data_IF_185942053339
#
_entry.id   IF_185942053339
#
_cell.length_a   1.000
_cell.length_b   1.000
_cell.length_c   1.000
_cell.angle_alpha   90.00
_cell.angle_beta   90.00
_cell.angle_gamma   90.00
#
_symmetry.space_group_name_H-M   'P 1'
#
loop_
_entity.id
_entity.type
_entity.pdbx_description
1 polymer ?
#
# COMPACT_ATOMS: atom_id res chain seq x y z
N UNK A 1 1.99 13.67 -9.35
CA UNK A 1 2.89 12.81 -9.79
C UNK A 1 2.54 12.28 -10.87
N UNK A 2 3.46 12.36 -11.99
CA UNK A 2 3.33 11.41 -13.56
C UNK A 2 3.12 10.03 -13.01
N UNK A 3 1.68 9.54 -14.14
CA UNK A 3 1.43 8.53 -13.96
C UNK A 3 2.89 7.07 -14.05
N UNK A 4 2.32 6.03 -13.48
CA UNK A 4 3.97 5.00 -13.84
C UNK A 4 3.76 4.97 -15.26
N UNK A 5 4.47 4.97 -15.93
CA UNK A 5 4.66 4.45 -17.24
C UNK A 5 4.66 3.41 -17.66
N UNK A 6 4.31 2.82 -18.78
CA UNK A 6 4.13 1.03 -18.95
C UNK A 6 5.92 0.84 -18.98
N UNK A 7 6.19 -0.34 -17.94
CA UNK A 7 7.53 -0.52 -18.13
C UNK A 7 8.63 0.00 -17.71
N UNK A 8 8.08 1.17 -16.40
CA UNK A 8 9.14 1.87 -15.52
C UNK A 8 9.08 1.58 -14.06
N UNK A 9 9.49 1.56 -13.07
CA UNK A 9 9.41 1.00 -11.96
C UNK A 9 9.06 2.32 -11.54
N UNK A 10 7.92 2.15 -10.52
CA UNK A 10 6.97 3.17 -9.86
C UNK A 10 8.04 3.56 -8.73
N UNK A 11 8.89 4.65 -9.01
CA UNK A 11 9.38 5.86 -7.95
C UNK A 11 8.99 6.62 -7.44
N UNK A 12 9.56 7.14 -6.58
CA UNK A 12 9.04 8.69 -6.17
C UNK A 12 10.74 9.17 -6.60
N UNK A 13 11.57 8.63 -6.15
CA UNK A 13 13.06 8.82 -6.42
C UNK A 13 13.50 8.26 -7.46
N UNK A 14 14.02 8.67 -8.35
CA UNK A 14 14.46 7.64 -10.10
C UNK A 14 16.07 7.48 -9.36
N UNK A 15 16.74 8.18 -8.79
CA UNK A 15 18.13 7.64 -8.26
C UNK A 15 18.42 6.43 -7.93
N UNK A 16 16.82 5.67 -7.25
CA UNK A 16 17.00 4.58 -6.70
C UNK A 16 16.93 3.33 -7.69
N UNK A 17 16.55 3.91 -8.75
CA UNK A 17 15.62 2.55 -9.59
C UNK A 17 17.06 1.61 -9.61
N UNK A 18 18.31 2.04 -10.50
CA UNK A 18 19.17 0.87 -10.46
C UNK A 18 19.95 0.36 -9.33
N UNK A 19 19.78 0.48 -7.76
CA UNK A 19 20.24 -0.38 -6.66
C UNK A 19 18.89 -0.64 -6.49
N UNK A 20 17.56 -0.58 -7.16
CA UNK A 20 16.43 -1.57 -6.70
C UNK A 20 16.78 -2.52 -7.83
N UNK A 21 16.90 -2.16 -9.12
CA UNK A 21 16.76 -3.45 -10.12
C UNK A 21 18.22 -4.43 -9.76
N UNK A 22 19.27 -4.08 -9.19
CA UNK A 22 20.25 -4.54 -8.82
C UNK A 22 20.17 -5.40 -7.89
N UNK A 23 19.63 -5.15 -6.66
CA UNK A 23 19.00 -6.29 -5.80
C UNK A 23 17.91 -7.37 -5.94
N UNK A 24 17.23 -6.80 -7.31
CA UNK A 24 16.06 -7.90 -8.17
C UNK A 24 17.09 -9.10 -8.77
N UNK A 25 18.13 -8.38 -9.19
CA UNK A 25 19.08 -9.34 -10.32
C UNK A 25 19.85 -9.98 -9.31
N UNK A 26 20.54 -9.70 -8.31
CA UNK A 26 21.17 -10.67 -7.61
C UNK A 26 20.54 -11.60 -6.69
N UNK A 27 19.41 -10.90 -6.17
CA UNK A 27 18.10 -12.34 -6.13
C UNK A 27 17.83 -13.49 -6.75
N UNK A 28 17.88 -12.91 -8.05
CA UNK A 28 17.25 -13.87 -9.18
C UNK A 28 18.27 -14.54 -9.86
N UNK A 29 19.76 -14.40 -9.60
CA UNK A 29 21.40 -14.36 -10.00
C UNK A 29 21.00 -15.93 -8.78
N UNK A 30 21.27 -15.64 -7.73
CA UNK A 30 21.36 -16.54 -6.68
C UNK A 30 19.81 -17.69 -6.38
N UNK A 31 19.23 -17.54 -7.08
CA UNK A 31 17.68 -19.09 -7.21
C UNK A 31 17.18 -17.96 -6.01
N UNK A 32 17.08 -17.21 -5.67
CA UNK A 32 16.14 -16.55 -4.63
C UNK A 32 15.31 -15.28 -4.85
N UNK A 33 14.40 -14.80 -3.95
CA UNK A 33 13.56 -13.79 -4.19
C UNK A 33 13.59 -12.47 -3.01
N UNK A 34 13.30 -11.67 -3.53
CA UNK A 34 12.91 -10.02 -2.93
C UNK A 34 11.46 -9.81 -2.32
N UNK A 35 10.87 -9.43 -1.34
CA UNK A 35 10.01 -8.36 -1.02
C UNK A 35 10.30 -7.17 -1.48
N UNK A 36 9.24 -6.20 -0.86
CA UNK A 36 9.75 -4.44 -0.85
C UNK A 36 8.32 -4.11 -0.23
N UNK A 37 8.39 -2.69 -0.40
CA UNK A 37 6.98 -1.86 0.10
C UNK A 37 6.53 -0.99 -0.61
N UNK A 38 5.30 -0.83 -0.97
CA UNK A 38 4.74 0.00 -1.66
C UNK A 38 3.88 0.87 -0.92
N UNK A 39 4.40 2.54 -1.88
CA UNK A 39 3.42 3.51 -1.13
C UNK A 39 2.77 4.43 -1.85
N UNK A 40 1.74 4.50 -1.43
CA UNK A 40 0.35 5.20 -2.24
C UNK A 40 0.09 6.17 -1.88
N UNK A 41 -0.17 7.36 -2.53
CA UNK A 41 -0.35 8.53 -2.13
C UNK A 41 -1.89 8.94 -3.01
N UNK A 42 -2.66 9.01 -2.14
CA UNK A 42 -4.33 9.71 -2.84
C UNK A 42 -4.17 11.24 -2.44
N UNK A 43 -4.59 11.95 -3.60
CA UNK A 43 -4.85 13.57 -3.50
C UNK A 43 -5.91 13.99 -4.42
N UNK A 44 -6.70 14.89 -3.31
CA UNK A 44 -7.99 15.09 -3.88
C UNK A 44 -8.92 14.98 -3.56
N UNK A 45 -9.15 14.16 -2.25
CA UNK A 45 -10.22 13.59 -1.73
C UNK A 45 -10.65 14.50 -0.77
N UNK A 46 -12.13 14.47 -0.48
CA UNK A 46 -12.81 15.68 0.08
C UNK A 46 -12.87 15.04 1.77
N UNK A 47 -12.85 16.20 2.72
CA UNK A 47 -13.24 15.65 3.76
C UNK A 47 -14.21 14.46 4.47
N UNK A 48 -14.79 13.91 5.44
CA UNK A 48 -15.69 13.53 5.40
C UNK A 48 -15.99 12.44 5.15
N UNK A 49 -15.04 11.38 4.38
CA UNK A 49 -14.76 10.55 3.64
C UNK A 49 -14.42 9.26 4.75
N UNK A 50 -15.28 7.77 4.70
CA UNK A 50 -15.42 7.11 6.03
C UNK A 50 -16.04 7.21 6.96
N UNK A 51 -15.95 5.84 7.85
CA UNK A 51 -16.85 6.12 8.62
C UNK A 51 -15.99 5.63 10.06
N UNK A 52 -16.47 6.02 11.22
CA UNK A 52 -15.66 5.91 12.56
C UNK A 52 -16.20 3.87 13.08
N UNK A 53 -14.90 3.47 13.77
CA UNK A 53 -15.05 2.05 14.08
C UNK A 53 -14.71 1.25 12.76
N UNK A 54 -15.97 0.50 12.50
CA UNK A 54 -15.58 -1.03 11.44
C UNK A 54 -15.34 -0.70 9.99
N UNK A 55 -16.07 0.44 9.96
CA UNK A 55 -16.33 0.76 8.36
C UNK A 55 -15.25 2.18 7.99
N UNK A 56 -14.40 2.23 8.56
CA UNK A 56 -13.01 2.99 8.60
C UNK A 56 -12.21 3.06 7.48
N UNK A 57 -11.88 4.01 6.46
CA UNK A 57 -11.29 4.30 5.35
C UNK A 57 -9.87 3.10 5.40
N UNK A 58 -9.17 3.13 7.18
CA UNK A 58 -8.45 2.44 7.30
C UNK A 58 -8.26 0.99 7.11
N UNK A 59 -9.90 0.66 7.94
CA UNK A 59 -10.63 -0.58 7.50
C UNK A 59 -10.68 -1.36 6.30
N UNK A 60 -11.28 -0.10 5.53
CA UNK A 60 -11.51 -0.81 4.11
C UNK A 60 -10.46 -0.96 3.27
N UNK A 61 -9.30 0.17 3.23
CA UNK A 61 -8.02 0.07 2.47
C UNK A 61 -7.62 -1.48 2.97
N UNK A 62 -7.13 -1.20 4.07
CA UNK A 62 -6.61 -2.61 4.89
C UNK A 62 -7.29 -4.14 4.21
N UNK A 63 -8.44 -4.02 4.36
CA UNK A 63 -8.97 -5.33 4.24
C UNK A 63 -8.56 -5.58 2.24
N UNK A 64 -8.96 -4.62 1.55
CA UNK A 64 -8.19 -4.46 -0.02
C UNK A 64 -7.10 -4.96 0.13
N UNK A 65 -6.16 -4.20 0.74
CA UNK A 65 -4.82 -4.68 0.89
C UNK A 65 -4.01 -6.42 0.90
N UNK A 66 -4.97 -6.93 2.04
CA UNK A 66 -4.82 -8.02 2.51
C UNK A 66 -5.65 -9.06 1.39
N UNK A 67 -6.17 -8.94 0.93
CA UNK A 67 -7.14 -9.57 -0.45
C UNK A 67 -5.28 -9.70 -1.85
N UNK A 68 -4.29 -8.64 -1.75
CA UNK A 68 -3.40 -8.87 -2.47
C UNK A 68 -2.33 -9.78 -2.26
N UNK A 69 -2.03 -11.03 -2.97
CA UNK A 69 -0.81 -11.87 -2.62
C UNK A 69 0.19 -11.84 -2.17
N UNK A 70 0.39 -12.44 -1.15
CA UNK A 70 2.26 -12.15 -0.23
C UNK A 70 1.91 -10.55 0.67
N UNK A 71 0.71 -9.70 0.47
CA UNK A 71 0.67 -8.70 1.51
C UNK A 71 0.53 -9.38 2.44
N UNK A 72 1.63 -8.51 3.62
CA UNK A 72 1.51 -9.38 4.93
C UNK A 72 1.54 -7.94 6.32
N UNK A 73 1.47 -7.01 5.34
CA UNK A 73 0.83 -5.42 6.45
C UNK A 73 0.80 -4.32 5.96
N UNK A 74 0.38 -3.43 6.64
CA UNK A 74 -0.26 -1.68 5.71
C UNK A 74 -0.09 -1.35 7.08
N UNK A 75 0.38 -0.09 6.62
CA UNK A 75 0.55 0.72 7.90
C UNK A 75 -0.03 2.47 7.24
N UNK A 76 -0.19 3.39 8.32
CA UNK A 76 -0.90 5.05 7.39
C UNK A 76 -0.18 5.61 8.31
N UNK A 77 0.32 6.78 7.27
CA UNK A 77 0.94 7.79 7.66
C UNK A 77 2.44 7.73 8.17
N UNK A 78 2.75 7.94 9.63
CA UNK A 78 3.92 7.73 10.33
C UNK A 78 3.96 6.13 10.43
N UNK A 79 3.03 5.63 10.60
CA UNK A 79 2.93 3.86 10.74
C UNK A 79 3.39 3.52 12.27
N UNK A 80 4.75 2.62 11.99
CA UNK A 80 4.70 1.88 13.28
C UNK A 80 5.60 3.68 13.54
N UNK A 81 6.43 4.03 13.43
CA UNK A 81 6.76 5.29 13.58
C UNK A 81 6.36 6.17 14.75
N UNK A 82 5.28 5.73 15.02
CA UNK A 82 4.06 6.40 15.97
C UNK A 82 4.65 6.49 17.58
N UNK A 83 4.76 4.76 17.41
CA UNK A 83 5.54 4.35 18.47
C UNK A 83 6.65 5.21 19.54
N UNK A 84 7.57 5.75 18.62
CA UNK A 84 8.61 6.16 18.78
C UNK A 84 8.28 8.08 19.15
N UNK A 85 6.93 8.26 18.97
CA UNK A 85 6.42 9.81 19.08
C UNK A 85 6.06 9.96 20.53
N UNK A 86 5.87 11.58 20.92
CA UNK A 86 4.61 11.97 22.28
C UNK A 86 3.47 12.17 21.51
N UNK A 87 2.50 12.88 21.98
CA UNK A 87 1.59 12.92 21.11
C UNK A 87 1.78 14.23 20.78
N UNK A 88 1.74 15.55 21.47
CA UNK A 88 2.58 16.74 20.73
C UNK A 88 3.07 16.68 19.54
N UNK A 89 4.45 15.53 19.53
CA UNK A 89 4.41 15.31 18.31
C UNK A 89 4.26 14.69 17.16
N UNK A 90 2.94 13.51 17.13
CA UNK A 90 2.30 12.73 16.27
C UNK A 90 1.11 13.64 15.91
N UNK A 91 0.56 14.55 17.20
CA UNK A 91 -0.55 15.55 16.52
C UNK A 91 -0.30 16.32 15.04
N UNK A 92 -1.37 16.16 13.90
CA UNK A 92 -1.59 17.02 13.10
C UNK A 92 -2.16 18.21 13.23
N UNK A 93 -1.90 19.56 13.70
CA UNK A 93 -2.68 20.73 14.09
C UNK A 93 -3.28 20.89 12.70
N UNK A 94 -4.29 21.50 12.91
CA UNK A 94 -5.03 21.98 11.56
C UNK A 94 -4.39 23.38 11.64
N UNK A 95 -4.41 24.19 10.43
CA UNK A 95 -3.97 25.21 10.15
C UNK A 95 -4.88 26.21 8.34
N UNK A 96 -4.77 27.11 8.93
CA UNK A 96 -4.95 27.83 6.93
C UNK A 96 -4.06 27.85 6.24
N UNK A 97 -4.16 27.18 5.11
CA UNK A 97 -3.50 27.31 3.60
C UNK A 97 -4.09 27.89 2.86
N UNK A 98 -3.69 28.48 2.02
CA UNK A 98 -4.73 29.70 1.22
C UNK A 98 -6.38 29.22 1.13
N UNK A 99 -6.65 29.84 2.09
CA UNK A 99 -7.91 30.17 2.28
C UNK A 99 -8.63 28.80 2.67
N UNK A 100 -8.23 27.63 2.60
CA UNK A 100 -8.29 26.49 3.28
C UNK A 100 -7.98 25.64 4.37
N UNK A 101 -8.68 24.92 5.10
CA UNK A 101 -8.05 23.58 6.25
C UNK A 101 -7.84 23.17 5.73
N UNK A 102 -6.52 23.16 6.36
CA UNK A 102 -5.53 21.79 6.24
C UNK A 102 -4.53 21.30 7.31
N UNK A 103 -3.65 20.65 7.12
CA UNK A 103 -3.11 20.38 8.81
C UNK A 103 -1.72 20.50 8.56
N UNK A 104 -0.89 20.78 9.62
CA UNK A 104 0.70 21.33 9.33
C UNK A 104 1.03 20.03 8.57
N UNK A 105 1.49 19.06 8.84
CA UNK A 105 2.12 18.39 9.30
C UNK A 105 0.82 17.41 8.60
N UNK A 106 1.26 15.59 7.85
CA UNK A 106 0.24 14.72 7.81
C UNK A 106 0.68 13.66 8.86
N UNK A 107 1.30 13.29 9.36
CA UNK A 107 1.62 12.41 10.17
C UNK A 107 0.47 10.87 10.29
N UNK A 108 -0.98 11.25 10.46
CA UNK A 108 -2.08 10.70 10.62
C UNK A 108 -2.12 10.19 9.34
N UNK A 109 -1.76 10.33 8.03
CA UNK A 109 -1.57 10.02 6.53
C UNK A 109 -3.18 10.27 5.92
N UNK A 110 -3.31 11.42 6.46
CA UNK A 110 -4.96 12.26 5.90
C UNK A 110 -6.49 11.64 6.79
N UNK A 111 -6.01 10.39 7.54
CA UNK A 111 -7.14 10.04 7.97
C UNK A 111 -6.89 10.63 9.82
N UNK A 112 -7.84 10.55 10.38
CA UNK A 112 -8.11 11.05 11.81
C UNK A 112 -10.00 10.39 11.92
N UNK A 113 -9.67 9.63 13.17
CA UNK A 113 -10.73 8.80 13.84
C UNK A 113 -11.39 7.93 12.31
N UNK A 114 -10.71 7.31 11.82
CA UNK A 114 -11.16 6.48 10.33
C UNK A 114 -11.75 7.33 9.01
N UNK A 115 -12.36 8.48 9.71
CA UNK A 115 -12.62 9.45 8.33
C UNK A 115 -10.81 10.82 7.29
N UNK A 116 -11.47 10.67 6.47
CA UNK A 116 -10.65 11.74 5.90
C UNK A 116 -10.61 12.72 6.22
N UNK A 117 -9.06 13.64 6.46
CA UNK A 117 -9.37 15.16 6.86
C UNK A 117 -8.74 16.02 6.03
N UNK A 118 -9.09 15.42 4.26
CA UNK A 118 -8.58 16.61 3.39
C UNK A 118 -7.21 16.45 3.03
N UNK A 119 -6.60 16.11 3.68
CA UNK A 119 -4.85 15.96 3.30
C UNK A 119 -4.59 14.66 2.24
N UNK A 120 -3.75 14.63 1.67
CA UNK A 120 -3.38 13.52 1.22
C UNK A 120 -3.49 11.98 1.95
N UNK A 121 -3.63 11.08 1.80
CA UNK A 121 -3.99 9.73 2.22
C UNK A 121 -2.96 9.21 2.04
N UNK A 122 -1.60 8.86 2.80
CA UNK A 122 -0.68 7.86 2.50
C UNK A 122 -0.72 6.84 3.66
N UNK A 123 -0.07 5.66 2.81
CA UNK A 123 -0.31 4.32 3.22
C UNK A 123 0.90 3.48 2.85
N UNK A 124 1.48 2.59 3.47
CA UNK A 124 2.64 1.72 2.34
C UNK A 124 2.35 0.01 3.06
N UNK A 125 2.14 -0.47 1.97
CA UNK A 125 2.14 -2.52 2.19
C UNK A 125 3.44 -2.73 1.86
N UNK A 126 3.52 -4.13 2.81
CA UNK A 126 4.92 -4.85 3.04
C UNK A 126 4.65 -6.25 1.82
N UNK A 127 5.28 -6.63 0.71
CA UNK A 127 5.13 -7.80 0.60
C UNK A 127 6.39 -8.45 0.16
N UNK A 128 6.03 -9.75 0.90
CA UNK A 128 6.91 -10.87 1.04
C UNK A 128 7.51 -11.27 0.01
N UNK A 129 8.78 -11.73 -0.26
CA UNK A 129 9.85 -12.50 -0.98
C UNK A 129 8.80 -13.50 -1.62
N UNK A 130 8.85 -13.66 -2.88
CA UNK A 130 8.32 -15.33 -3.11
C UNK A 130 8.70 -16.51 -3.23
N UNK A 131 7.98 -17.50 -2.69
CA UNK A 131 8.43 -18.79 -2.03
C UNK A 131 8.51 -19.68 -3.01
N UNK A 132 8.21 -19.26 -4.38
CA UNK A 132 8.78 -20.52 -5.05
C UNK A 132 9.99 -19.67 -5.46
N UNK A 133 11.58 -20.49 -5.01
CA UNK A 133 12.27 -20.15 -5.14
C UNK A 133 13.34 -21.17 -6.08
N UNK A 134 14.51 -20.95 -6.64
CA UNK A 134 15.06 -22.32 -7.23
C UNK A 134 15.78 -23.12 -6.12
N UNK A 135 16.57 -22.67 -4.90
CA UNK A 135 17.26 -22.85 -4.26
C UNK A 135 16.35 -24.13 -3.22
N UNK A 136 16.92 -25.24 -3.02
CA UNK A 136 16.46 -26.28 -2.22
C UNK A 136 15.86 -25.93 -0.85
N UNK A 137 14.85 -26.36 -0.29
CA UNK A 137 14.20 -26.19 1.08
C UNK A 137 13.79 -27.56 1.38
N UNK A 138 13.76 -27.24 2.44
CA UNK A 138 13.46 -28.50 3.51
C UNK A 138 11.66 -28.38 3.34
N UNK A 139 11.20 -29.30 3.30
CA UNK A 139 9.71 -29.68 3.58
C UNK A 139 9.53 -31.80 4.26
N UNK A 140 8.09 -31.46 4.22
CA UNK A 140 7.32 -32.69 4.46
C UNK A 140 7.07 -33.28 3.58
N UNK A 141 6.59 -34.69 3.26
CA UNK A 141 5.83 -35.63 2.63
C UNK A 141 4.69 -35.57 3.37
N UNK A 142 4.04 -34.82 3.12
CA UNK A 142 2.23 -34.79 3.61
C UNK A 142 1.62 -36.30 3.88
N UNK A 143 1.68 -37.16 3.08
CA UNK A 143 1.23 -38.13 2.72
C UNK A 143 2.27 -39.17 3.96
N UNK A 144 3.42 -39.52 3.20
CA UNK A 144 4.67 -40.55 3.95
C UNK A 144 4.79 -39.82 5.40
N UNK A 145 3.99 -38.35 5.72
CA UNK A 145 4.79 -37.66 7.31
C UNK A 145 6.25 -38.12 7.87
N UNK A 146 7.19 -37.93 6.73
CA UNK A 146 8.19 -37.51 6.60
C UNK A 146 8.82 -36.53 5.90
N UNK A 147 9.73 -36.22 6.80
CA UNK A 147 10.88 -35.14 6.22
C UNK A 147 11.55 -34.92 4.88
N UNK A 148 10.83 -34.13 3.83
CA UNK A 148 11.57 -34.23 2.29
C UNK A 148 12.22 -33.23 1.87
N UNK A 149 13.18 -33.01 0.70
CA UNK A 149 13.63 -32.10 -0.24
C UNK A 149 13.15 -31.38 -1.10
N UNK A 150 12.56 -30.16 -1.50
CA UNK A 150 12.01 -29.64 -2.52
C UNK A 150 12.91 -28.89 -3.33
N UNK A 151 13.10 -29.09 -4.77
CA UNK A 151 13.90 -28.16 -5.49
C UNK A 151 12.14 -27.76 -6.33
N UNK A 152 12.03 -26.35 -6.51
CA UNK A 152 11.14 -25.96 -7.29
C UNK A 152 11.62 -25.49 -8.86
N UNK A 153 11.11 -26.15 -9.63
CA UNK A 153 11.56 -26.05 -10.86
C UNK A 153 10.24 -25.00 -11.95
N UNK A 154 10.94 -24.31 -12.85
CA UNK A 154 9.80 -23.41 -13.36
C UNK A 154 10.09 -21.78 -13.41
N UNK A 155 9.86 -21.18 -14.01
CA UNK A 155 9.66 -19.51 -13.98
C UNK A 155 9.23 -18.76 -12.76
N UNK A 156 10.59 -18.47 -12.07
CA UNK A 156 9.51 -17.60 -10.74
C UNK A 156 9.93 -16.07 -11.11
N UNK A 157 9.44 -15.18 -10.53
CA UNK A 157 9.91 -13.81 -10.59
C UNK A 157 10.28 -13.68 -9.18
N UNK A 158 12.15 -12.78 -9.24
CA UNK A 158 12.99 -12.88 -8.36
C UNK A 158 12.24 -11.49 -7.28
N UNK A 159 11.45 -10.91 -7.78
CA UNK A 159 10.38 -10.02 -7.24
C UNK A 159 9.02 -9.53 -7.41
N UNK A 160 7.81 -9.54 -7.07
CA UNK A 160 6.71 -9.22 -7.28
C UNK A 160 5.92 -7.92 -6.59
N UNK A 161 6.62 -6.70 -6.12
CA UNK A 161 6.22 -5.58 -5.79
C UNK A 161 5.99 -4.59 -7.10
N UNK A 162 6.93 -5.12 -8.35
CA UNK A 162 6.31 -4.13 -9.53
C UNK A 162 4.95 -4.34 -10.02
N UNK A 163 4.67 -5.46 -10.08
CA UNK A 163 3.48 -6.09 -10.30
C UNK A 163 1.86 -5.83 -9.51
N UNK A 164 2.67 -6.10 -7.96
CA UNK A 164 1.36 -5.58 -6.96
C UNK A 164 1.17 -3.89 -7.00
N UNK A 165 1.61 -3.64 -7.41
CA UNK A 165 1.83 -1.94 -7.63
C UNK A 165 0.53 -1.38 -8.63
N UNK A 166 0.32 -1.93 -9.65
CA UNK A 166 -0.77 -2.06 -10.41
C UNK A 166 -1.56 -2.33 -9.98
N UNK A 167 -1.81 -3.23 -8.78
CA UNK A 167 -3.28 -4.03 -8.48
C UNK A 167 -3.66 -3.23 -6.69
N UNK A 168 -2.75 -2.59 -6.17
CA UNK A 168 -2.55 -1.92 -4.91
C UNK A 168 -3.11 -0.64 -5.70
N UNK A 169 -2.83 0.18 -6.68
CA UNK A 169 -3.72 1.20 -7.14
C UNK A 169 -5.00 1.06 -7.50
N UNK A 170 -5.44 -0.07 -8.42
CA UNK A 170 -6.65 -0.61 -8.86
C UNK A 170 -7.16 -0.40 -7.68
N UNK A 171 -7.21 -1.25 -6.54
CA UNK A 171 -7.96 -1.89 -5.26
C UNK A 171 -7.97 -0.46 -4.50
N UNK A 172 -7.19 0.55 -4.15
CA UNK A 172 -7.36 1.53 -3.98
C UNK A 172 -8.08 2.41 -4.57
N UNK A 173 -8.24 2.68 -5.85
CA UNK A 173 -8.99 2.73 -6.49
C UNK A 173 -10.96 2.30 -6.04
N UNK A 174 -10.73 1.54 -6.56
CA UNK A 174 -12.51 0.73 -5.64
C UNK A 174 -12.81 0.86 -4.78
N UNK A 175 -11.91 0.63 -3.44
CA UNK A 175 -12.31 0.86 -2.46
C UNK A 175 -12.07 2.53 -1.67
N UNK A 176 -11.80 3.73 -2.36
CA UNK A 176 -12.66 4.61 -2.08
C UNK A 176 -13.33 5.43 -3.05
N UNK A 177 -14.03 4.65 -4.06
CA UNK A 177 -14.92 4.66 -5.03
C UNK A 177 -15.68 4.33 -3.94
N UNK A 178 -15.88 2.99 -3.88
CA UNK A 178 -17.20 2.22 -3.07
C UNK A 178 -17.57 3.35 -1.57
N UNK A 179 -16.66 3.55 -1.06
CA UNK A 179 -16.34 4.67 0.43
C UNK A 179 -17.06 5.96 0.06
N UNK A 180 -17.09 6.83 -1.19
CA UNK A 180 -17.46 7.60 -1.83
C UNK A 180 -18.75 7.33 -2.33
N UNK A 181 -19.19 6.22 -2.89
CA UNK A 181 -20.03 6.38 -3.02
C UNK A 181 -21.30 5.83 -2.00
N UNK A 182 -20.60 5.25 -0.49
CA UNK A 182 -21.60 5.42 0.58
C UNK A 182 -21.96 6.42 1.16
N UNK A 183 -21.06 7.94 0.91
CA UNK A 183 -21.18 9.14 1.40
C UNK A 183 -22.10 9.73 0.70
N UNK A 184 -22.33 9.90 -0.78
CA UNK A 184 -22.70 10.43 -1.11
C UNK A 184 -24.06 9.62 -2.24
N UNK A 185 -24.05 8.75 -2.59
CA UNK A 185 -24.70 7.81 -3.07
C UNK A 185 -24.55 7.47 -4.72
N UNK A 186 -25.47 6.76 -5.10
CA UNK A 186 -25.16 6.23 -6.92
C UNK A 186 -25.04 7.24 -7.40
N UNK A 187 -25.70 8.13 -7.43
CA UNK A 187 -26.16 9.62 -8.10
C UNK A 187 -25.00 10.04 -8.28
N UNK A 188 -24.32 10.33 -7.51
CA UNK A 188 -23.10 11.07 -7.44
C UNK A 188 -21.92 10.62 -8.26
N UNK A 189 -21.84 8.97 -8.70
CA UNK A 189 -21.38 8.62 -9.73
C UNK A 189 -21.51 9.24 -11.77
N UNK A 190 -22.52 9.50 -11.17
CA UNK A 190 -23.01 10.15 -12.79
C UNK A 190 -22.63 11.65 -12.75
N UNK A 191 -22.78 12.15 -12.08
CA UNK A 191 -22.85 14.20 -11.71
C UNK A 191 -21.63 14.73 -11.83
N UNK A 192 -20.63 13.23 -11.21
CA UNK A 192 -19.63 14.00 -10.53
C UNK A 192 -19.37 13.92 -8.83
N UNK A 193 -18.29 13.72 -8.10
CA UNK A 193 -18.48 13.68 -6.69
C UNK A 193 -18.41 15.61 -6.05
N UNK A 194 -18.80 15.80 -5.38
CA UNK A 194 -18.39 17.53 -5.11
C UNK A 194 -16.93 17.50 -4.93
N UNK A 195 -16.36 18.83 -5.86
CA UNK A 195 -15.07 19.50 -5.88
C UNK A 195 -14.42 20.66 -4.39
N UNK A 196 -13.59 20.04 -3.83
CA UNK A 196 -13.27 20.54 -2.81
C UNK A 196 -12.47 21.59 -3.28
#
# INVERSE_FOLDING_TARGET
>A
MPDPQPGHFALLDASKEEAMQAAIRAAGSEGDSVGGILETIVTGLPAGIGEPWFDSVESELAHLMFAIPACKGIEFGAGFGFAAMRGSEANDPFTMRDGKIATATNKNGGINGGITNGMPIVFRTVLKPTPSIYKQQHTVDYIGRTDAELQIKGRHDPCIVPRAAVVQNSLTAFGLLDLLTVRYGTLAQKHGFPKV
#
